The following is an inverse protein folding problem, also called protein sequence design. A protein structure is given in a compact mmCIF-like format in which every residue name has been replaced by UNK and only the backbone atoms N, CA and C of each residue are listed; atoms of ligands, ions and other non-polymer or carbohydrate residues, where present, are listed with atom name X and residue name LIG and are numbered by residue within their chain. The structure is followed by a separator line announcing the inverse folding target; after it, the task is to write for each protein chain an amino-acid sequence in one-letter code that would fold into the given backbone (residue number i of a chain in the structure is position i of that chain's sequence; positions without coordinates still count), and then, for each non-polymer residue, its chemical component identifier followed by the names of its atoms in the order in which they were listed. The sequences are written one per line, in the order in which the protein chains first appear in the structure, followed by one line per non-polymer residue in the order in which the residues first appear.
data_IF_228031726479
#
_entry.id   IF_228031726479
#
_cell.length_a   1.000
_cell.length_b   1.000
_cell.length_c   1.000
_cell.angle_alpha   90.00
_cell.angle_beta   90.00
_cell.angle_gamma   90.00
#
_symmetry.space_group_name_H-M   'P 1'
#
loop_
_entity.id
_entity.type
_entity.pdbx_description
1 polymer ?
#
# COMPACT_ATOMS: atom_id res chain seq x y z
N UNK A 1 6.36 -5.82 -23.54
CA UNK A 1 7.54 -5.65 -23.12
C UNK A 1 8.41 -4.36 -22.97
N UNK A 2 7.69 -3.31 -23.11
CA UNK A 2 8.72 -2.31 -23.97
C UNK A 2 9.60 -0.79 -22.28
N UNK A 3 10.71 -0.02 -22.94
CA UNK A 3 11.11 0.50 -21.79
C UNK A 3 10.00 1.88 -21.68
N UNK A 4 9.21 2.51 -20.99
CA UNK A 4 8.17 3.99 -21.28
C UNK A 4 9.19 5.40 -20.96
N UNK A 5 11.17 5.09 -20.54
CA UNK A 5 11.64 6.25 -20.30
C UNK A 5 11.25 7.01 -18.93
N UNK A 6 10.02 6.67 -18.35
CA UNK A 6 9.54 7.25 -17.14
C UNK A 6 10.60 7.53 -16.13
N UNK A 7 11.01 8.70 -15.92
CA UNK A 7 12.11 9.43 -14.87
C UNK A 7 11.54 9.03 -13.58
N UNK A 8 10.51 8.92 -13.35
CA UNK A 8 9.96 8.83 -11.77
C UNK A 8 9.93 7.60 -11.41
N UNK A 9 9.44 6.83 -12.13
CA UNK A 9 9.73 5.46 -11.82
C UNK A 9 10.91 5.00 -12.06
N UNK A 10 11.56 5.15 -12.76
CA UNK A 10 13.46 5.42 -12.91
C UNK A 10 14.07 5.53 -11.39
N UNK A 11 13.37 6.78 -10.89
CA UNK A 11 13.90 7.48 -9.81
C UNK A 11 13.33 6.19 -8.54
N UNK A 12 11.95 5.95 -8.65
CA UNK A 12 11.75 5.44 -7.41
C UNK A 12 12.35 3.71 -7.28
N UNK A 13 12.89 3.71 -8.38
CA UNK A 13 13.32 2.25 -8.86
C UNK A 13 14.55 2.38 -8.22
N UNK A 14 15.43 3.37 -7.68
CA UNK A 14 16.37 3.71 -7.53
C UNK A 14 16.50 3.96 -5.94
N UNK A 15 15.35 4.27 -5.52
CA UNK A 15 15.19 4.45 -3.59
C UNK A 15 14.93 3.05 -3.06
N UNK A 16 13.91 2.49 -3.98
CA UNK A 16 13.70 1.02 -3.68
C UNK A 16 13.96 0.30 -3.65
N UNK A 17 14.46 -0.99 -2.39
CA UNK A 17 15.10 -2.31 -2.42
C UNK A 17 15.08 -2.87 -3.49
N UNK A 18 16.79 -3.55 -3.92
CA UNK A 18 16.92 -4.36 -5.23
C UNK A 18 16.01 -5.47 -5.45
N UNK A 19 15.18 -5.94 -3.70
CA UNK A 19 14.19 -7.52 -3.59
C UNK A 19 12.98 -6.68 -4.04
N UNK A 20 12.54 -6.02 -3.93
CA UNK A 20 11.59 -5.21 -4.59
C UNK A 20 11.20 -5.34 -6.04
N UNK A 21 12.54 -4.33 -6.73
CA UNK A 21 12.52 -4.06 -8.49
C UNK A 21 12.86 -5.97 -8.74
N UNK A 22 13.16 -6.89 -8.04
CA UNK A 22 13.45 -8.08 -8.73
C UNK A 22 12.44 -8.73 -8.64
N UNK A 23 11.49 -8.84 -7.23
CA UNK A 23 10.31 -9.09 -7.39
C UNK A 23 9.03 -8.81 -8.39
N UNK A 24 9.22 -7.15 -8.83
CA UNK A 24 8.42 -6.82 -9.58
C UNK A 24 9.08 -7.39 -11.12
N UNK A 25 10.02 -7.73 -11.41
CA UNK A 25 10.70 -7.72 -13.21
C UNK A 25 10.23 -9.62 -13.15
N UNK A 26 10.43 -10.55 -11.84
CA UNK A 26 9.61 -11.69 -11.43
C UNK A 26 8.24 -11.78 -11.49
N UNK A 27 7.48 -11.17 -11.10
CA UNK A 27 6.22 -11.02 -11.20
C UNK A 27 5.57 -10.20 -13.07
N UNK A 28 6.75 -9.66 -13.25
CA UNK A 28 6.52 -9.30 -14.73
C UNK A 28 6.41 -10.52 -15.89
N UNK A 29 7.55 -11.12 -15.72
CA UNK A 29 8.18 -12.37 -16.38
C UNK A 29 7.03 -13.14 -16.56
N UNK A 30 6.75 -13.56 -15.19
CA UNK A 30 5.84 -14.88 -14.96
C UNK A 30 4.30 -14.28 -15.61
N UNK A 31 4.26 -13.22 -15.36
CA UNK A 31 2.91 -12.62 -15.88
C UNK A 31 2.69 -12.62 -17.23
N UNK A 32 3.22 -11.39 -17.82
CA UNK A 32 3.44 -11.49 -19.37
C UNK A 32 4.17 -11.97 -20.10
N UNK A 33 5.16 -12.48 -19.78
CA UNK A 33 6.04 -13.56 -20.65
C UNK A 33 5.63 -14.80 -20.66
N UNK A 34 4.81 -15.30 -19.10
CA UNK A 34 4.17 -17.03 -19.47
C UNK A 34 2.82 -17.41 -19.18
N UNK A 35 2.39 -16.45 -18.36
CA UNK A 35 0.94 -16.72 -18.20
C UNK A 35 -0.19 -16.28 -19.40
N UNK A 36 -0.34 -14.97 -19.34
CA UNK A 36 -1.30 -14.46 -20.37
C UNK A 36 -1.07 -14.73 -21.82
N UNK A 37 -0.44 -15.36 -22.05
CA UNK A 37 0.17 -16.38 -23.66
C UNK A 37 -0.12 -17.51 -23.40
N UNK A 38 -0.04 -17.76 -22.48
CA UNK A 38 -0.65 -19.77 -22.29
C UNK A 38 -1.92 -19.68 -22.06
N UNK A 39 -2.60 -18.73 -20.89
CA UNK A 39 -3.87 -18.90 -20.95
C UNK A 39 -5.07 -17.89 -21.94
N UNK A 40 -4.17 -17.24 -22.53
CA UNK A 40 -4.47 -16.38 -24.33
C UNK A 40 -5.07 -17.56 -25.33
N UNK A 41 -3.71 -18.62 -25.02
CA UNK A 41 -3.91 -19.62 -26.25
C UNK A 41 -5.40 -20.49 -25.63
N UNK A 42 -5.92 -20.20 -24.65
CA UNK A 42 -7.35 -21.30 -24.17
C UNK A 42 -8.10 -20.60 -24.41
N UNK A 43 -8.58 -19.70 -25.04
CA UNK A 43 -9.56 -19.09 -25.15
C UNK A 43 -10.65 -19.46 -26.05
N UNK A 44 -12.12 -20.02 -25.58
CA UNK A 44 -13.15 -20.77 -26.33
C UNK A 44 -13.02 -21.88 -25.51
N UNK A 45 -11.93 -22.69 -24.46
CA UNK A 45 -12.34 -23.57 -23.83
C UNK A 45 -12.29 -23.12 -22.53
N UNK A 46 -11.07 -22.35 -21.89
CA UNK A 46 -11.67 -21.95 -20.37
C UNK A 46 -12.11 -20.46 -20.52
N UNK A 47 -12.52 -19.73 -21.17
CA UNK A 47 -13.53 -18.73 -21.31
C UNK A 47 -14.28 -18.27 -22.39
N UNK A 48 -15.26 -17.90 -22.73
CA UNK A 48 -15.86 -17.71 -23.66
C UNK A 48 -15.60 -16.78 -24.75
N UNK A 49 -14.80 -17.14 -25.92
CA UNK A 49 -14.67 -16.22 -27.12
C UNK A 49 -15.55 -15.35 -27.74
N UNK A 50 -16.58 -15.25 -27.34
CA UNK A 50 -17.58 -14.12 -27.49
C UNK A 50 -17.54 -12.54 -26.73
N UNK A 51 -17.02 -12.74 -25.66
CA UNK A 51 -16.65 -11.87 -24.55
C UNK A 51 -15.67 -11.31 -24.96
N UNK A 52 -15.85 -9.53 -24.71
CA UNK A 52 -14.79 -8.56 -24.92
C UNK A 52 -13.52 -9.01 -23.80
N UNK A 53 -12.53 -8.19 -24.43
CA UNK A 53 -11.13 -8.68 -23.19
C UNK A 53 -11.38 -7.94 -22.04
N UNK A 54 -12.20 -7.07 -22.10
CA UNK A 54 -12.19 -6.03 -20.78
C UNK A 54 -13.30 -6.67 -20.02
N UNK A 55 -13.79 -7.62 -20.46
CA UNK A 55 -14.56 -8.29 -19.14
C UNK A 55 -14.10 -8.79 -18.31
N UNK A 56 -14.76 -9.14 -17.16
CA UNK A 56 -14.35 -9.72 -15.86
C UNK A 56 -14.33 -11.46 -16.15
N UNK A 57 -15.39 -12.04 -16.82
CA UNK A 57 -15.45 -13.57 -17.51
C UNK A 57 -14.05 -13.62 -18.37
N UNK A 58 -13.86 -12.70 -18.94
CA UNK A 58 -12.16 -13.34 -19.89
C UNK A 58 -11.20 -13.34 -19.73
N UNK A 59 -10.43 -13.25 -20.08
CA UNK A 59 -8.38 -12.96 -19.95
C UNK A 59 -8.50 -11.90 -18.54
N UNK A 60 -8.98 -10.50 -18.53
CA UNK A 60 -8.82 -9.98 -18.00
C UNK A 60 -9.05 -10.13 -16.46
N UNK A 61 -10.31 -10.97 -16.34
CA UNK A 61 -10.55 -11.49 -15.13
C UNK A 61 -9.22 -12.47 -13.89
N UNK A 62 -8.58 -12.82 -15.20
CA UNK A 62 -8.11 -14.16 -14.63
C UNK A 62 -6.75 -13.17 -14.25
N UNK A 63 -6.40 -12.34 -15.10
CA UNK A 63 -4.84 -10.97 -14.76
C UNK A 63 -5.52 -10.13 -13.20
N UNK A 64 -7.25 -10.07 -12.97
CA UNK A 64 -7.01 -9.34 -11.61
C UNK A 64 -7.46 -10.19 -10.36
N UNK A 65 -8.04 -11.58 -10.77
CA UNK A 65 -8.02 -12.34 -9.77
C UNK A 65 -6.95 -13.14 -8.83
N UNK A 66 -5.87 -13.40 -10.32
CA UNK A 66 -4.38 -13.81 -9.37
C UNK A 66 -3.78 -13.31 -9.07
N UNK A 67 -4.28 -11.96 -9.47
CA UNK A 67 -3.05 -10.44 -8.37
C UNK A 67 -3.76 -10.52 -7.31
N UNK A 68 -5.00 -10.39 -6.95
CA UNK A 68 -5.34 -10.19 -5.81
C UNK A 68 -5.42 -11.40 -4.58
N UNK A 69 -5.36 -12.61 -5.67
CA UNK A 69 -5.08 -13.82 -4.58
C UNK A 69 -3.24 -13.67 -4.31
N UNK A 70 -2.59 -13.44 -4.76
CA UNK A 70 -1.28 -12.77 -4.57
C UNK A 70 -1.17 -12.35 -3.47
N UNK A 71 -1.69 -11.15 -3.45
CA UNK A 71 -1.68 -9.80 -2.26
C UNK A 71 -2.71 -10.08 -1.25
N UNK A 72 -3.71 -11.06 -1.45
CA UNK A 72 -4.12 -11.19 -0.03
C UNK A 72 -3.30 -12.80 0.68
N UNK A 73 -2.85 -13.43 -0.24
CA UNK A 73 -2.37 -14.55 0.44
C UNK A 73 -1.10 -13.74 1.72
N UNK A 74 -0.42 -12.88 0.76
CA UNK A 74 0.50 -12.76 1.44
C UNK A 74 -0.20 -11.21 2.10
N UNK A 75 -1.37 -10.32 2.38
CA UNK A 75 -1.15 -9.24 3.20
C UNK A 75 -1.75 -10.67 4.88
N UNK A 76 -2.29 -11.73 4.42
CA UNK A 76 -2.88 -12.36 5.22
C UNK A 76 -1.98 -12.85 6.47
N UNK A 77 -0.85 -13.70 5.51
CA UNK A 77 0.18 -13.68 6.42
C UNK A 77 0.82 -13.08 7.05
N UNK A 78 1.47 -11.84 6.83
CA UNK A 78 1.59 -10.53 7.48
C UNK A 78 0.90 -10.02 8.14
N UNK A 79 -0.31 -9.99 7.89
CA UNK A 79 -0.96 -9.68 9.28
C UNK A 79 -1.16 -10.41 10.67
N UNK A 80 -1.16 -11.94 9.76
CA UNK A 80 -0.96 -13.27 11.18
C UNK A 80 -0.09 -12.94 12.06
N UNK A 81 1.49 -13.04 10.93
CA UNK A 81 2.79 -12.88 11.78
C UNK A 81 2.72 -11.93 12.64
N UNK A 82 2.61 -10.27 11.89
CA UNK A 82 2.88 -9.36 13.28
C UNK A 82 1.67 -9.06 13.87
N UNK A 83 0.44 -9.99 14.15
CA UNK A 83 -0.38 -9.55 14.81
C UNK A 83 -0.14 -10.75 16.19
N UNK A 84 0.54 -12.09 15.60
CA UNK A 84 1.32 -12.93 16.34
C UNK A 84 2.14 -12.67 17.66
N UNK A 85 3.21 -11.90 16.72
CA UNK A 85 4.45 -11.31 17.39
C UNK A 85 3.99 -9.98 18.57
N UNK A 86 2.89 -9.07 18.12
CA UNK A 86 2.50 -8.35 18.52
C UNK A 86 1.72 -8.87 20.23
N UNK A 87 0.99 -10.07 19.95
CA UNK A 87 0.10 -10.82 21.24
C UNK A 87 1.37 -11.46 22.26
N UNK A 88 2.34 -12.09 21.73
CA UNK A 88 3.55 -13.42 22.28
C UNK A 88 4.30 -11.82 23.03
N UNK A 89 4.65 -10.37 22.23
CA UNK A 89 5.40 -9.57 23.16
C UNK A 89 4.84 -8.57 24.49
N UNK A 90 2.97 -8.48 23.85
CA UNK A 90 2.36 -8.03 25.12
C UNK A 90 2.21 -9.38 25.93
N UNK A 91 2.00 -10.46 25.57
CA UNK A 91 1.53 -11.09 26.98
C UNK A 91 3.20 -11.74 27.82
N UNK A 92 4.44 -11.48 27.10
CA UNK A 92 5.82 -11.98 27.62
C UNK A 92 5.76 -10.37 28.50
N UNK A 93 5.51 -9.61 28.22
CA UNK A 93 5.75 -8.22 28.78
C UNK A 93 5.02 -8.24 30.24
N UNK A 94 3.51 -8.81 30.19
CA UNK A 94 2.83 -9.04 30.95
C UNK A 94 2.92 -9.78 32.02
N UNK A 95 3.42 -11.14 31.76
CA UNK A 95 4.99 -12.17 32.31
C UNK A 95 5.42 -11.75 32.99
N UNK A 96 6.52 -10.87 32.60
CA UNK A 96 8.03 -10.57 32.83
C UNK A 96 8.01 -9.15 33.76
N UNK A 97 6.39 -8.84 33.98
CA UNK A 97 6.62 -7.79 34.80
C UNK A 97 6.55 -8.45 36.43
N UNK A 98 7.05 -9.06 36.80
CA UNK A 98 7.17 -10.06 37.83
C UNK A 98 8.42 -10.75 38.16
N UNK A 99 9.78 -10.26 37.02
CA UNK A 99 11.41 -10.66 37.67
C UNK A 99 11.72 -9.53 36.74
N UNK A 100 12.87 -9.25 37.41
CA UNK A 100 13.43 -7.86 37.54
C UNK A 100 15.10 -8.49 36.12
N UNK A 101 15.41 -7.26 35.78
CA UNK A 101 16.84 -7.53 34.98
C UNK A 101 17.42 -6.13 35.25
N UNK A 102 17.63 -5.71 35.99
CA UNK A 102 18.69 -4.92 36.50
C UNK A 102 20.42 -5.56 36.04
N UNK A 103 21.10 -4.56 35.77
CA UNK A 103 22.32 -4.39 35.69
C UNK A 103 23.32 -4.55 33.97
N UNK A 104 22.59 -5.08 33.10
CA UNK A 104 22.70 -4.22 31.57
C UNK A 104 22.41 -3.41 31.04
N UNK A 105 21.67 -2.72 31.41
CA UNK A 105 20.94 -1.48 31.06
C UNK A 105 21.80 -0.54 31.22
N UNK A 106 22.44 -0.05 32.25
CA UNK A 106 22.81 0.88 33.23
C UNK A 106 23.22 2.06 32.11
N UNK A 107 24.27 2.09 30.91
CA UNK A 107 24.80 3.07 30.16
C UNK A 107 23.90 3.17 28.99
N UNK A 108 23.15 2.67 28.51
CA UNK A 108 21.95 2.69 27.40
C UNK A 108 21.02 3.25 27.92
N UNK A 109 20.61 3.13 29.33
CA UNK A 109 19.36 3.49 29.91
C UNK A 109 19.82 5.20 30.29
N UNK A 110 21.11 5.92 30.81
CA UNK A 110 21.19 7.20 31.05
C UNK A 110 20.97 7.66 30.16
N UNK A 111 21.10 7.64 28.46
CA UNK A 111 20.86 8.38 27.49
C UNK A 111 19.52 8.45 26.82
N UNK A 112 19.19 7.23 26.91
CA UNK A 112 17.66 6.77 26.54
C UNK A 112 16.33 7.20 27.56
N UNK A 113 17.16 6.95 28.99
CA UNK A 113 16.38 7.65 30.19
C UNK A 113 15.91 9.19 29.59
N UNK A 114 17.16 10.48 29.71
CA UNK A 114 17.12 11.66 29.67
C UNK A 114 16.22 12.27 28.06
N UNK A 115 16.31 10.83 27.02
CA UNK A 115 15.99 11.02 25.83
C UNK A 115 13.78 11.02 26.49
N UNK A 116 14.15 10.38 27.12
CA UNK A 116 12.34 9.66 27.29
C UNK A 116 12.08 10.62 28.43
N UNK A 117 12.62 11.53 29.34
CA UNK A 117 12.29 12.27 30.34
C UNK A 117 11.99 13.54 29.99
N UNK A 118 12.42 13.92 28.80
CA UNK A 118 12.25 15.32 28.14
C UNK A 118 10.71 15.01 27.21
N UNK A 119 11.28 13.71 26.70
CA UNK A 119 9.69 13.58 26.01
C UNK A 119 8.41 13.24 26.49
N UNK A 120 8.79 12.51 27.86
CA UNK A 120 7.61 12.61 28.75
C UNK A 120 6.89 13.72 29.52
N UNK A 121 7.57 14.71 29.72
CA UNK A 121 7.18 16.54 30.21
C UNK A 121 6.41 16.82 29.56
N UNK A 122 6.69 17.29 28.27
CA UNK A 122 5.67 17.49 27.38
C UNK A 122 4.59 16.64 26.66
N UNK A 123 4.10 15.59 27.55
CA UNK A 123 2.88 14.67 27.08
C UNK A 123 1.87 15.50 26.91
N UNK A 124 1.08 14.66 25.77
CA UNK A 124 0.06 15.51 25.51
C UNK A 124 -0.95 14.87 26.59
N UNK A 125 -2.01 15.54 27.22
CA UNK A 125 -3.00 14.89 28.19
C UNK A 125 -3.57 13.67 27.13
N UNK A 126 -4.17 12.98 27.90
CA UNK A 126 -4.90 11.57 27.15
C UNK A 126 -7.00 12.03 27.41
N UNK A 127 -6.89 12.84 28.00
CA UNK A 127 -8.11 13.32 28.21
C UNK A 127 -8.17 13.99 26.49
N UNK A 128 -7.72 14.89 25.88
CA UNK A 128 -7.51 15.78 24.77
C UNK A 128 -8.00 14.66 23.36
N UNK A 129 -6.90 13.47 23.90
CA UNK A 129 -7.05 12.62 22.45
C UNK A 129 -8.59 11.84 22.65
N UNK A 130 -8.93 11.14 24.00
CA UNK A 130 -10.15 11.33 24.28
C UNK A 130 -11.34 11.54 24.22
N UNK A 131 -11.16 13.21 24.15
CA UNK A 131 -12.54 14.08 23.96
C UNK A 131 -12.44 14.45 22.35
N UNK A 132 -10.93 14.06 21.53
CA UNK A 132 -11.26 14.56 20.76
C UNK A 132 -11.27 13.09 19.31
N UNK A 133 -11.08 12.25 20.13
CA UNK A 133 -11.70 11.26 19.20
C UNK A 133 -13.45 10.81 19.37
N UNK A 134 -13.79 11.30 20.52
CA UNK A 134 -15.25 11.15 20.60
C UNK A 134 -16.14 11.92 19.69
N UNK A 135 -15.35 13.46 19.50
CA UNK A 135 -16.04 14.37 19.32
C UNK A 135 -15.95 14.24 17.35
N UNK A 136 -14.91 13.99 17.25
CA UNK A 136 -14.52 13.27 15.57
C UNK A 136 -15.16 12.22 14.81
N UNK A 137 -15.22 11.42 15.98
CA UNK A 137 -15.95 10.06 15.37
C UNK A 137 -17.49 9.93 15.45
N UNK A 138 -18.33 11.19 15.97
CA UNK A 138 -19.56 11.37 15.80
C UNK A 138 -19.37 12.40 14.65
N UNK A 139 -19.15 13.37 14.44
CA UNK A 139 -19.07 14.32 13.26
C UNK A 139 -18.40 13.13 12.02
N UNK A 140 -17.70 12.00 12.00
CA UNK A 140 -17.98 11.07 10.97
C UNK A 140 -18.72 10.22 10.80
N UNK A 141 -19.38 9.63 11.82
CA UNK A 141 -20.76 8.91 11.71
C UNK A 141 -21.60 9.64 11.32
N UNK A 142 -21.97 10.94 11.18
CA UNK A 142 -22.85 11.98 10.52
C UNK A 142 -22.34 12.18 8.78
N UNK A 143 -21.14 12.40 8.65
CA UNK A 143 -20.84 12.96 7.68
C UNK A 143 -20.59 11.53 6.02
N UNK A 144 -19.77 10.79 6.93
CA UNK A 144 -19.38 9.32 6.21
C UNK A 144 -20.78 9.01 5.25
N UNK A 145 -21.78 8.94 6.36
CA UNK A 145 -23.28 8.14 5.35
C UNK A 145 -23.73 9.30 3.98
N UNK A 146 -23.58 10.04 4.56
CA UNK A 146 -24.05 11.64 3.43
C UNK A 146 -22.95 11.44 2.70
N UNK A 147 -22.21 11.29 2.73
CA UNK A 147 -20.81 11.25 1.35
C UNK A 147 -21.64 9.89 0.82
N UNK A 148 -21.21 8.88 1.56
CA UNK A 148 -21.60 7.10 0.96
C UNK A 148 -22.78 6.52 1.21
N UNK A 149 -24.03 7.16 1.19
CA UNK A 149 -25.41 6.59 1.38
C UNK A 149 -25.67 4.85 1.50
N UNK A 150 -24.40 4.36 1.20
CA UNK A 150 -24.29 3.27 1.43
C UNK A 150 -23.84 2.38 2.65
N UNK A 151 -22.73 3.06 3.02
CA UNK A 151 -22.69 2.96 4.49
C UNK A 151 -23.36 3.69 5.25
N UNK A 152 -23.84 2.86 6.11
CA UNK A 152 -25.19 2.67 6.62
C UNK A 152 -24.17 3.26 8.36
N UNK A 153 -24.77 4.47 9.23
CA UNK A 153 -24.26 5.08 10.43
C UNK A 153 -23.51 3.70 11.41
N UNK A 154 -24.44 2.80 11.40
CA UNK A 154 -24.18 1.28 11.91
C UNK A 154 -22.42 1.10 11.78
N UNK A 155 -22.41 1.18 10.68
CA UNK A 155 -20.90 -0.12 9.92
C UNK A 155 -19.97 1.53 10.61
N UNK A 156 -20.11 2.90 10.58
CA UNK A 156 -19.30 3.72 10.98
C UNK A 156 -18.87 3.55 12.59
N UNK A 157 -19.84 3.35 13.20
CA UNK A 157 -19.76 3.48 14.73
C UNK A 157 -18.83 2.09 15.16
N UNK A 158 -18.97 0.72 14.40
CA UNK A 158 -18.68 -0.36 14.60
C UNK A 158 -17.01 -0.34 14.21
N UNK A 159 -16.70 0.90 13.06
CA UNK A 159 -15.57 0.74 12.73
C UNK A 159 -14.34 1.19 13.65
N UNK A 160 -15.37 2.85 14.20
CA UNK A 160 -14.35 3.36 15.21
C UNK A 160 -14.47 2.72 16.70
N UNK A 161 -15.18 1.59 16.86
CA UNK A 161 -15.40 0.96 18.14
C UNK A 161 -14.25 -0.20 17.99
N UNK A 162 -13.86 -0.77 17.11
CA UNK A 162 -12.79 -1.65 16.63
C UNK A 162 -11.60 -0.54 16.38
N UNK A 163 -11.36 0.57 15.73
CA UNK A 163 -10.12 1.27 14.86
C UNK A 163 -9.08 1.29 15.91
N UNK A 164 -9.50 1.87 17.47
CA UNK A 164 -8.03 2.07 18.49
C UNK A 164 -7.57 0.95 18.59
N UNK A 165 -8.10 -0.06 18.81
CA UNK A 165 -7.32 -1.64 18.73
C UNK A 165 -6.52 -2.15 17.51
N UNK A 166 -7.12 -1.68 16.27
CA UNK A 166 -6.17 -1.88 15.23
C UNK A 166 -5.18 -0.69 14.74
N UNK A 167 -5.22 0.05 15.58
CA UNK A 167 -4.66 1.63 14.88
C UNK A 167 -2.79 1.14 16.14
N UNK A 168 -3.54 0.42 17.70
CA UNK A 168 -2.54 0.21 18.22
C UNK A 168 -1.47 -1.08 17.64
N UNK A 169 -2.54 -2.39 17.46
CA UNK A 169 -1.54 -3.12 16.93
C UNK A 169 -1.10 -3.09 15.68
N UNK A 170 -1.20 -2.26 14.79
CA UNK A 170 -0.65 -1.71 13.97
C UNK A 170 0.62 -1.08 14.32
N UNK A 171 0.60 0.31 15.01
CA UNK A 171 1.81 0.96 15.19
C UNK A 171 2.44 0.47 16.11
N UNK A 172 2.32 -0.51 17.33
CA UNK A 172 3.03 -1.44 18.01
C UNK A 172 4.11 -2.19 16.64
N UNK A 173 3.34 -2.80 15.98
CA UNK A 173 3.88 -3.88 15.17
C UNK A 173 4.68 -3.23 14.42
N UNK A 174 4.35 -2.14 13.14
CA UNK A 174 5.40 -1.07 13.07
C UNK A 174 6.60 -0.61 13.68
N UNK A 175 6.53 -0.34 14.94
CA UNK A 175 7.07 0.09 16.28
C UNK A 175 8.12 -1.01 16.08
N UNK A 176 8.13 -2.21 15.83
CA UNK A 176 8.65 -3.55 16.23
C UNK A 176 9.54 -3.83 14.90
N UNK A 177 8.41 -3.91 13.83
CA UNK A 177 9.24 -4.41 12.75
C UNK A 177 9.28 -3.46 11.58
N UNK A 178 9.28 -2.10 11.44
CA UNK A 178 9.30 -1.33 10.49
C UNK A 178 8.56 -1.10 9.08
N UNK A 179 7.09 -2.27 9.48
CA UNK A 179 6.22 -2.39 8.52
C UNK A 179 4.71 -1.72 9.08
N UNK A 180 4.63 -1.13 8.20
CA UNK A 180 3.02 -0.54 8.07
C UNK A 180 1.88 -1.05 7.62
N UNK A 181 1.23 -2.09 8.15
CA UNK A 181 0.16 -2.82 7.42
C UNK A 181 -1.64 -2.25 7.73
N UNK A 182 -0.96 -1.04 7.32
CA UNK A 182 -2.67 -0.51 7.38
C UNK A 182 -3.40 -0.47 6.09
N UNK A 183 -2.56 -1.38 4.87
CA UNK A 183 -3.64 -1.61 3.73
C UNK A 183 -3.96 -3.17 3.74
N UNK A 184 -3.39 -3.87 4.69
CA UNK A 184 -4.22 -5.19 4.77
C UNK A 184 -5.07 -5.52 6.37
N UNK A 185 -4.91 -4.23 7.29
CA UNK A 185 -6.20 -3.91 7.80
C UNK A 185 -7.30 -3.46 7.45
N UNK A 186 -7.32 -2.58 6.50
CA UNK A 186 -8.23 -2.20 5.76
C UNK A 186 -9.08 -3.18 4.45
N UNK A 187 -7.78 -3.98 4.09
CA UNK A 187 -8.36 -5.26 3.21
C UNK A 187 -9.25 -6.40 3.75
N UNK A 188 -8.98 -6.56 5.18
CA UNK A 188 -9.58 -6.74 5.85
C UNK A 188 -10.99 -6.70 6.30
N UNK A 189 -10.97 -5.47 6.99
CA UNK A 189 -12.01 -4.60 6.93
C UNK A 189 -12.84 -4.27 6.07
N UNK A 190 -12.81 -4.04 4.78
CA UNK A 190 -13.23 -4.64 2.74
C UNK A 190 -13.99 -6.16 3.12
N UNK A 191 -13.76 -6.93 3.31
CA UNK A 191 -13.91 -8.13 3.42
C UNK A 191 -15.55 -8.45 4.60
N UNK A 192 -14.89 -8.16 5.69
CA UNK A 192 -16.05 -8.09 6.67
C UNK A 192 -17.10 -7.19 6.45
N UNK A 193 -17.09 -5.93 6.05
CA UNK A 193 -18.34 -4.90 5.48
C UNK A 193 -19.33 -5.56 4.45
N UNK A 194 -18.01 -6.20 3.07
CA UNK A 194 -18.73 -6.77 2.08
C UNK A 194 -19.68 -7.80 2.13
N UNK A 195 -19.41 -8.85 3.47
CA UNK A 195 -20.03 -9.70 3.86
C UNK A 195 -21.32 -9.41 4.80
N UNK A 196 -21.32 -8.04 5.22
CA UNK A 196 -22.47 -7.68 6.18
C UNK A 196 -23.57 -6.72 5.28
N UNK A 197 -23.01 -6.26 4.25
CA UNK A 197 -23.35 -5.04 3.75
C UNK A 197 -24.72 -5.53 2.78
N UNK A 198 -24.59 -6.92 2.34
CA UNK A 198 -25.53 -7.43 1.49
C UNK A 198 -25.05 -6.97 -0.46
N UNK A 199 -26.21 -8.15 -0.91
CA UNK A 199 -25.52 -7.99 -2.40
C UNK A 199 -25.60 -6.68 -3.38
N UNK A 200 -26.31 -6.11 -3.14
CA UNK A 200 -27.00 -4.62 -4.10
C UNK A 200 -26.03 -3.53 -3.99
N UNK A 201 -25.78 -3.02 -2.91
CA UNK A 201 -25.26 -1.92 -2.39
C UNK A 201 -23.65 -2.32 -1.59
N UNK A 202 -23.14 -3.77 -1.60
CA UNK A 202 -22.24 -4.23 -0.41
C UNK A 202 -20.67 -3.62 -0.80
N UNK A 203 -20.70 -3.67 -2.59
CA UNK A 203 -19.23 -3.01 -2.92
C UNK A 203 -18.88 -1.46 -2.68
N UNK A 204 -19.89 -0.53 -2.65
CA UNK A 204 -19.71 1.05 -2.23
C UNK A 204 -19.14 1.02 -0.61
N UNK A 205 -20.20 0.51 0.03
CA UNK A 205 -20.07 0.28 1.40
C UNK A 205 -18.69 -0.52 1.91
N UNK A 206 -18.48 -1.71 1.18
CA UNK A 206 -16.84 -2.11 2.19
C UNK A 206 -15.59 -1.19 1.52
N UNK A 207 -16.16 -0.47 -0.06
CA UNK A 207 -14.94 0.23 -0.42
C UNK A 207 -14.38 1.65 0.26
N UNK A 208 -15.92 1.96 0.91
CA UNK A 208 -15.91 3.57 1.60
C UNK A 208 -15.22 2.74 3.12
N UNK A 209 -15.96 1.39 4.25
CA UNK A 209 -15.73 1.69 5.51
C UNK A 209 -13.99 0.86 5.22
N UNK A 210 -13.40 0.19 4.54
CA UNK A 210 -12.29 -0.03 3.98
C UNK A 210 -11.44 1.22 4.03
N UNK A 211 -11.47 2.19 3.75
CA UNK A 211 -10.95 3.12 3.92
C UNK A 211 -11.30 3.96 4.67
N UNK A 212 -12.21 4.06 5.61
CA UNK A 212 -12.38 4.59 7.03
C UNK A 212 -11.21 4.33 7.94
N UNK A 213 -11.42 2.78 8.33
CA UNK A 213 -10.42 1.71 8.84
C UNK A 213 -8.86 2.08 8.25
N UNK A 214 -8.82 2.15 6.87
CA UNK A 214 -7.14 2.17 6.58
C UNK A 214 -6.26 3.63 7.04
N UNK A 215 -7.58 4.51 6.84
CA UNK A 215 -6.99 5.56 7.01
C UNK A 215 -6.81 6.00 8.41
N UNK A 216 -7.39 5.80 9.75
CA UNK A 216 -6.83 5.40 11.08
C UNK A 216 -6.19 5.04 11.60
N UNK A 217 -5.82 3.61 11.11
CA UNK A 217 -4.67 2.60 11.75
C UNK A 217 -2.87 3.12 10.14
N UNK A 218 -3.78 3.62 9.25
CA UNK A 218 -2.02 4.67 8.85
C UNK A 218 -1.78 5.72 9.76
N UNK A 219 -2.95 6.70 9.93
CA UNK A 219 -2.61 7.47 10.51
C UNK A 219 -1.93 7.41 11.54
N UNK A 220 -2.68 6.74 12.39
CA UNK A 220 -1.86 6.62 14.21
C UNK A 220 -0.32 5.78 13.66
N UNK A 221 -0.25 4.96 13.07
CA UNK A 221 1.63 4.47 12.80
C UNK A 221 1.99 5.79 12.30
N UNK A 222 2.07 5.96 11.62
CA UNK A 222 2.68 8.05 10.90
C UNK A 222 2.80 8.84 11.81
N UNK A 223 2.18 8.73 12.43
CA UNK A 223 1.79 9.58 14.07
C UNK A 223 3.00 9.27 15.06
N UNK A 224 2.84 7.87 15.47
CA UNK A 224 4.04 6.91 16.12
C UNK A 224 5.69 7.19 15.49
N UNK A 225 5.56 6.70 14.30
CA UNK A 225 7.06 7.33 13.70
C UNK A 225 7.05 9.12 13.57
N UNK A 226 6.45 9.50 13.59
CA UNK A 226 6.52 11.29 13.63
C UNK A 226 7.09 11.20 15.17
N UNK A 227 6.74 10.99 16.14
CA UNK A 227 6.61 10.83 17.30
C UNK A 227 8.28 10.19 17.70
N UNK A 228 8.58 8.91 16.92
CA UNK A 228 9.90 9.02 17.06
C UNK A 228 10.82 9.53 17.05
N UNK A 229 10.74 10.24 15.58
CA UNK A 229 11.39 11.28 14.84
C UNK A 229 11.62 13.08 15.85
N UNK A 230 10.53 12.86 16.61
CA UNK A 230 10.35 13.92 17.44
C UNK A 230 11.61 13.80 18.67
N UNK A 231 11.57 12.74 18.79
CA UNK A 231 12.59 11.56 20.45
C UNK A 231 13.77 12.24 20.01
N UNK A 232 14.53 11.93 18.53
CA UNK A 232 15.73 11.43 18.25
C UNK A 232 16.19 13.10 18.14
N UNK A 233 15.06 13.89 17.30
CA UNK A 233 15.37 15.30 17.57
C UNK A 233 15.71 16.39 18.41
N UNK A 234 15.36 15.38 19.71
CA UNK A 234 14.99 16.39 20.92
C UNK A 234 14.45 17.64 20.90
N UNK A 235 12.85 17.55 19.27
CA UNK A 235 11.76 18.15 19.44
C UNK A 235 10.69 18.38 20.09
N UNK A 236 10.16 19.27 20.40
CA UNK A 236 8.84 19.12 21.53
C UNK A 236 7.73 18.36 20.55
N UNK A 237 7.84 17.39 21.52
CA UNK A 237 6.11 16.43 20.97
C UNK A 237 4.86 17.37 21.16
N UNK A 238 4.64 18.19 21.40
CA UNK A 238 3.49 19.16 21.41
C UNK A 238 3.40 20.00 20.40
N UNK A 239 4.57 20.55 19.58
CA UNK A 239 5.04 20.99 18.45
C UNK A 239 4.22 20.40 17.24
N UNK A 240 5.22 18.96 17.35
CA UNK A 240 5.21 17.86 16.32
C UNK A 240 3.37 17.83 16.22
N UNK A 241 2.88 17.47 17.16
CA UNK A 241 1.68 17.16 17.42
C UNK A 241 0.48 18.63 16.43
N UNK A 242 0.90 19.57 16.96
CA UNK A 242 0.38 20.58 16.82
C UNK A 242 0.65 21.39 15.03
N UNK A 243 2.21 20.86 14.68
CA UNK A 243 2.29 20.68 13.12
C UNK A 243 1.48 19.77 12.13
N UNK A 244 1.07 18.63 12.46
CA UNK A 244 0.32 17.52 12.46
C UNK A 244 -1.25 17.88 11.94
N UNK A 245 -1.81 18.86 13.05
CA UNK A 245 -2.95 19.02 13.19
C UNK A 245 -3.17 20.63 11.40
N UNK A 246 -1.97 21.19 11.57
CA UNK A 246 -2.09 22.43 10.48
C UNK A 246 -1.65 21.64 9.35
N UNK A 247 -1.05 20.83 8.99
CA UNK A 247 -0.65 19.94 8.02
C UNK A 247 -1.73 19.17 7.47
N UNK A 248 -2.73 18.78 8.43
CA UNK A 248 -3.97 17.89 8.19
C UNK A 248 -4.94 18.65 7.57
N UNK A 249 -4.78 19.66 8.40
CA UNK A 249 -5.83 20.89 8.14
C UNK A 249 -5.52 21.69 6.55
N UNK A 250 -4.35 21.66 5.98
CA UNK A 250 -3.93 21.91 4.65
C UNK A 250 -4.64 21.03 3.80
N UNK A 251 -3.76 19.86 4.36
CA UNK A 251 -4.02 18.66 3.32
C UNK A 251 -5.81 18.07 3.34
N UNK A 252 -6.62 18.72 3.89
CA UNK A 252 -8.18 18.43 3.87
C UNK A 252 -8.74 19.03 2.17
N UNK A 253 -8.05 20.35 2.03
CA UNK A 253 -8.30 21.43 1.05
C UNK A 253 -7.32 20.98 0.04
N UNK A 254 -5.47 20.73 0.02
CA UNK A 254 -5.22 20.76 -1.20
C UNK A 254 -5.42 19.34 -1.82
N UNK A 255 -5.47 18.32 -0.78
CA UNK A 255 -5.51 17.50 -1.46
C UNK A 255 -6.86 16.78 -2.50
N UNK A 256 -8.22 17.20 -2.00
CA UNK A 256 -9.23 17.13 -3.07
C UNK A 256 -9.31 17.87 -4.26
N UNK A 257 -7.97 19.39 -3.66
CA UNK A 257 -8.51 19.83 -4.82
C UNK A 257 -7.71 19.40 -5.92
N UNK A 258 -6.48 18.99 -5.81
CA UNK A 258 -5.33 18.81 -6.57
C UNK A 258 -6.27 17.36 -7.36
N UNK A 259 -6.65 16.53 -6.06
CA UNK A 259 -7.38 15.11 -7.13
C UNK A 259 -8.58 15.67 -7.97
N UNK A 260 -9.64 16.55 -7.73
CA UNK A 260 -10.26 16.88 -8.59
C UNK A 260 -9.92 17.44 -10.20
N UNK A 261 -8.32 18.57 -9.84
CA UNK A 261 -7.82 19.08 -10.98
C UNK A 261 -7.46 17.73 -11.83
N UNK A 262 -6.89 16.97 -11.53
CA UNK A 262 -6.31 15.55 -12.59
C UNK A 262 -7.27 15.30 -12.89
N UNK A 263 -8.51 14.72 -11.82
CA UNK A 263 -9.54 14.25 -12.05
C UNK A 263 -10.70 14.65 -13.42
N UNK A 264 -10.78 15.68 -13.24
CA UNK A 264 -11.12 17.31 -14.34
C UNK A 264 -10.70 17.10 -16.22
N UNK A 265 -8.97 17.21 -15.93
CA UNK A 265 -8.29 17.48 -16.55
C UNK A 265 -7.68 16.34 -17.43
N UNK A 266 -7.48 15.06 -16.45
CA UNK A 266 -7.36 13.93 -17.85
C UNK A 266 -8.66 12.55 -17.46
N UNK A 267 -8.59 11.80 -18.06
CA UNK A 267 -9.62 10.57 -18.48
C UNK A 267 -9.03 9.37 -17.39
N UNK A 268 -9.24 9.88 -16.23
CA UNK A 268 -8.49 8.76 -15.19
C UNK A 268 -9.62 7.70 -14.99
N UNK A 269 -8.71 6.54 -15.29
CA UNK A 269 -9.68 4.99 -15.16
C UNK A 269 -9.51 4.79 -16.72
N UNK A 270 -9.46 5.22 -17.51
CA UNK A 270 -9.54 4.66 -18.56
C UNK A 270 -8.43 3.63 -19.29
N UNK A 271 -8.65 2.33 -19.44
CA UNK A 271 -8.10 1.27 -19.37
C UNK A 271 -7.10 1.84 -20.93
N UNK A 272 -7.30 2.43 -21.90
CA UNK A 272 -6.47 2.54 -22.66
C UNK A 272 -5.79 4.01 -22.94
N UNK A 273 -6.46 4.45 -21.61
CA UNK A 273 -5.88 5.97 -21.45
C UNK A 273 -4.15 6.33 -20.66
N UNK A 274 -3.41 6.88 -20.63
CA UNK A 274 -2.46 7.61 -19.58
C UNK A 274 -2.80 7.18 -18.42
N UNK A 275 -3.77 7.71 -17.79
CA UNK A 275 -4.19 7.90 -16.23
C UNK A 275 -4.51 6.58 -16.04
N UNK A 276 -4.41 5.01 -16.26
CA UNK A 276 -4.95 4.13 -15.44
C UNK A 276 -5.26 3.65 -13.99
N UNK A 277 -6.18 3.67 -13.53
CA UNK A 277 -6.17 3.59 -12.01
C UNK A 277 -6.45 2.00 -11.57
N UNK A 278 -5.05 1.14 -11.75
CA UNK A 278 -5.13 -0.12 -11.74
C UNK A 278 -5.48 -0.32 -9.96
N UNK A 279 -4.97 -0.11 -8.97
CA UNK A 279 -5.55 0.15 -7.33
C UNK A 279 -6.80 0.37 -7.10
N UNK A 280 -7.63 0.94 -8.19
CA UNK A 280 -9.01 0.99 -7.61
C UNK A 280 -9.83 -0.18 -8.18
N UNK A 281 -9.14 -0.73 -9.54
CA UNK A 281 -9.76 -1.94 -10.02
C UNK A 281 -9.27 -2.83 -9.25
N UNK A 282 -8.40 -3.35 -8.33
CA UNK A 282 -7.72 -4.21 -7.36
C UNK A 282 -9.02 -4.44 -6.00
N UNK A 283 -9.41 -3.28 -5.89
CA UNK A 283 -9.65 -2.74 -4.53
C UNK A 283 -11.47 -2.94 -4.84
N UNK A 284 -12.16 -2.56 -5.98
CA UNK A 284 -13.30 -2.71 -6.61
C UNK A 284 -13.37 -3.96 -6.69
N UNK A 285 -12.42 -5.24 -7.11
CA UNK A 285 -12.79 -6.54 -7.35
C UNK A 285 -12.15 -7.32 -6.11
N UNK A 286 -11.85 -6.84 -5.37
CA UNK A 286 -11.68 -7.23 -3.75
C UNK A 286 -13.16 -7.30 -3.24
N UNK A 287 -13.88 -6.04 -3.43
CA UNK A 287 -14.84 -6.10 -2.77
C UNK A 287 -16.48 -6.82 -3.69
N UNK A 288 -16.23 -6.83 -5.18
CA UNK A 288 -17.07 -7.51 -5.54
C UNK A 288 -17.14 -9.14 -5.21
N UNK A 289 -15.47 -9.63 -4.89
CA UNK A 289 -15.02 -11.05 -4.28
C UNK A 289 -16.02 -11.08 -2.97
N UNK A 290 -15.86 -10.02 -2.09
CA UNK A 290 -16.22 -10.18 -0.67
C UNK A 290 -18.07 -10.30 -0.66
N UNK A 291 -18.91 -9.63 -1.85
CA UNK A 291 -20.50 -9.47 -1.60
C UNK A 291 -20.47 -10.74 -2.55
N UNK A 292 -20.34 -10.79 -3.65
CA UNK A 292 -20.96 -11.67 -4.80
C UNK A 292 -20.30 -13.06 -4.36
N UNK A 293 -18.93 -13.45 -3.67
CA UNK A 293 -18.08 -14.59 -3.42
C UNK A 293 -17.67 -15.57 -4.51
N UNK A 294 -17.79 -16.57 -4.44
CA UNK A 294 -16.44 -17.36 -5.63
C UNK A 294 -17.32 -17.43 -6.97
N UNK A 295 -18.25 -17.21 -6.84
CA UNK A 295 -19.33 -16.86 -8.29
C UNK A 295 -19.19 -16.27 -9.79
N UNK A 296 -18.34 -14.87 -8.75
CA UNK A 296 -17.86 -14.17 -9.93
C UNK A 296 -16.93 -14.52 -11.23
N UNK A 297 -16.31 -15.83 -10.68
CA UNK A 297 -15.39 -16.19 -10.84
C UNK A 297 -15.02 -16.81 -12.32
N UNK A 298 -14.34 -17.01 -12.99
CA UNK A 298 -13.92 -17.51 -14.47
C UNK A 298 -13.95 -18.84 -14.75
N UNK A 299 -14.36 -19.83 -15.03
CA UNK A 299 -13.92 -21.55 -14.99
C UNK A 299 -12.45 -21.82 -14.56
N UNK A 300 -12.07 -22.80 -14.04
CA UNK A 300 -10.80 -23.05 -13.58
C UNK A 300 -10.64 -21.73 -12.95
N UNK A 301 -10.88 -20.37 -12.95
CA UNK A 301 -9.78 -19.41 -12.23
C UNK A 301 -9.42 -19.70 -10.71
N UNK A 302 -10.43 -20.01 -10.01
CA UNK A 302 -10.91 -20.94 -8.64
C UNK A 302 -9.53 -21.39 -8.00
N UNK A 303 -9.63 -22.29 -8.89
CA UNK A 303 -8.19 -23.40 -8.88
C UNK A 303 -6.90 -22.61 -8.56
N UNK A 304 -6.38 -22.07 -9.72
CA UNK A 304 -5.35 -21.11 -10.02
C UNK A 304 -5.03 -20.24 -8.46
N UNK A 305 -6.20 -19.12 -8.28
CA UNK A 305 -6.17 -18.31 -7.09
C UNK A 305 -5.67 -19.06 -6.15
N UNK A 306 -6.59 -20.50 -5.67
CA UNK A 306 -5.55 -21.26 -4.62
C UNK A 306 -3.96 -21.81 -4.64
N UNK A 307 -3.65 -21.73 -5.87
CA UNK A 307 -2.56 -22.25 -6.03
C UNK A 307 -1.47 -20.86 -5.65
N UNK A 308 -1.53 -19.84 -6.12
CA UNK A 308 -1.22 -18.18 -6.38
C UNK A 308 -1.14 -18.19 -4.74
N UNK A 309 -2.28 -18.22 -3.87
CA UNK A 309 -2.55 -18.12 -2.36
C UNK A 309 -1.70 -18.77 -1.86
N UNK A 310 -1.79 -20.19 -1.53
CA UNK A 310 -0.69 -21.16 -1.07
C UNK A 310 0.81 -20.61 -1.66
N UNK A 311 0.78 -20.27 -2.94
CA UNK A 311 2.54 -19.98 -3.17
C UNK A 311 2.95 -18.47 -2.40
N UNK A 312 2.05 -17.66 -2.40
CA UNK A 312 2.38 -16.19 -1.26
C UNK A 312 2.48 -16.71 0.32
N UNK A 313 1.85 -18.33 0.30
CA UNK A 313 1.51 -18.26 1.92
C UNK A 313 3.09 -18.67 2.00
N UNK A 314 3.60 -19.93 1.01
CA UNK A 314 4.55 -20.77 1.19
C UNK A 314 6.18 -19.94 1.19
N UNK A 315 6.08 -19.07 -0.08
CA UNK A 315 7.36 -18.42 -0.13
C UNK A 315 7.40 -17.21 0.93
N UNK A 316 6.13 -16.78 1.59
CA UNK A 316 6.81 -16.28 2.90
C UNK A 316 7.00 -16.79 4.48
N UNK A 317 6.34 -18.27 4.42
CA UNK A 317 7.18 -19.13 5.38
C UNK A 317 8.21 -19.28 5.08
N UNK A 318 8.88 -19.95 3.92
CA UNK A 318 10.18 -20.12 3.35
C UNK A 318 11.03 -18.63 4.20
N UNK A 319 10.63 -17.95 3.40
CA UNK A 319 11.62 -16.83 3.64
C UNK A 319 11.99 -16.46 5.45
N UNK A 320 10.70 -16.90 6.25
CA UNK A 320 10.62 -16.22 7.82
C UNK A 320 11.33 -17.55 8.34
N UNK A 321 11.24 -18.62 7.84
CA UNK A 321 12.15 -20.20 8.40
C UNK A 321 13.22 -20.88 7.62
N UNK A 322 13.68 -19.92 6.51
CA UNK A 322 14.79 -19.89 6.06
C UNK A 322 16.14 -20.08 5.98
N UNK A 323 16.93 -20.14 6.43
CA UNK A 323 18.59 -19.08 6.52
C UNK A 323 18.60 -18.19 5.78
N UNK A 324 19.23 -17.28 6.84
CA UNK A 324 19.56 -15.75 6.01
C UNK A 324 19.81 -15.87 4.41
N UNK A 325 20.43 -16.54 3.96
CA UNK A 325 20.91 -17.17 2.87
C UNK A 325 20.09 -17.29 1.78
N UNK A 326 18.95 -17.87 2.03
CA UNK A 326 18.30 -18.16 0.98
C UNK A 326 16.61 -17.42 1.39
N UNK A 327 16.53 -16.93 2.54
CA UNK A 327 15.12 -15.99 3.15
C UNK A 327 15.81 -14.35 2.13
N UNK A 328 16.73 -14.14 2.41
CA UNK A 328 17.05 -12.47 1.51
C UNK A 328 17.13 -12.62 -0.01
N UNK A 329 16.98 -13.55 -0.73
CA UNK A 329 16.73 -13.59 -1.83
C UNK A 329 15.19 -13.96 -2.49
N UNK A 330 14.32 -14.36 -1.56
CA UNK A 330 13.29 -14.67 -1.96
C UNK A 330 12.01 -13.69 -1.98
N UNK A 331 11.29 -13.67 -2.86
CA UNK A 331 10.91 -12.62 -3.76
C UNK A 331 9.38 -11.97 -3.08
N UNK A 332 8.89 -10.90 -2.67
CA UNK A 332 7.97 -10.19 -2.50
C UNK A 332 6.61 -10.36 -2.95
N UNK A 333 5.27 -11.87 -2.70
CA UNK A 333 4.88 -12.05 -3.58
C UNK A 333 3.80 -10.79 -3.86
N UNK A 334 3.49 -9.97 -2.82
CA UNK A 334 2.38 -9.03 -2.99
C UNK A 334 2.95 -8.10 -4.56
N UNK A 335 4.37 -7.53 -4.42
CA UNK A 335 4.77 -6.65 -5.38
C UNK A 335 4.59 -7.67 -6.22
N UNK A 336 4.95 -8.89 -6.81
CA UNK A 336 4.98 -9.56 -7.98
C UNK A 336 3.29 -9.76 -7.76
N UNK A 337 2.48 -9.35 -8.08
CA UNK A 337 0.92 -9.28 -8.05
C UNK A 337 0.77 -8.10 -8.67
N UNK A 338 1.83 -6.42 -8.75
CA UNK A 338 1.67 -5.53 -9.50
C UNK A 338 1.57 -5.66 -10.72
N UNK A 339 2.78 -5.82 -11.30
CA UNK A 339 2.74 -6.24 -12.44
C UNK A 339 1.91 -6.76 -13.34
N UNK A 340 0.70 -7.84 -12.72
CA UNK A 340 -0.14 -8.31 -13.43
C UNK A 340 -1.54 -7.56 -14.34
N UNK A 341 -1.56 -6.25 -13.51
CA UNK A 341 -2.58 -5.33 -13.53
C UNK A 341 -1.91 -4.34 -14.31
N UNK A 342 -0.76 -3.70 -14.15
CA UNK A 342 -0.13 -2.56 -14.84
C UNK A 342 0.46 -2.08 -15.99
N UNK A 343 1.38 -3.62 -15.77
CA UNK A 343 1.58 -4.09 -16.83
C UNK A 343 3.24 -4.43 -16.69
N UNK A 344 3.98 -5.23 -17.76
CA UNK A 344 5.61 -5.19 -17.77
C UNK A 344 6.20 -4.24 -17.82
N UNK A 345 5.91 -2.92 -18.63
CA UNK A 345 6.98 -1.79 -18.61
C UNK A 345 7.19 -0.98 -17.26
N UNK A 346 6.54 -0.89 -16.39
CA UNK A 346 7.10 -0.03 -15.37
C UNK A 346 7.99 -0.81 -13.94
N UNK A 347 7.90 -1.76 -14.73
CA UNK A 347 8.48 -3.17 -13.74
C UNK A 347 9.95 -2.90 -14.42
N UNK A 348 10.14 -3.05 -15.84
CA UNK A 348 11.39 -2.54 -16.10
C UNK A 348 12.01 -1.21 -16.05
N UNK A 349 11.34 -0.53 -16.19
CA UNK A 349 11.80 1.16 -15.76
C UNK A 349 12.39 1.38 -14.10
N UNK A 350 11.72 0.84 -13.05
CA UNK A 350 11.98 0.38 -12.08
C UNK A 350 13.47 -0.68 -11.75
N UNK A 351 13.47 -1.37 -12.47
CA UNK A 351 14.49 -2.78 -12.92
C UNK A 351 15.88 -1.94 -13.05
N UNK A 352 15.28 -0.46 -13.91
CA UNK A 352 16.66 0.00 -14.55
C UNK A 352 17.13 1.00 -13.54
N UNK A 353 16.52 1.63 -12.82
CA UNK A 353 16.79 2.36 -11.49
C UNK A 353 17.38 1.54 -10.58
N UNK A 354 17.27 0.32 -10.09
CA UNK A 354 17.87 -0.34 -9.51
C UNK A 354 19.66 -0.97 -10.22
N UNK A 355 19.48 -1.19 -11.54
CA UNK A 355 20.65 -1.02 -11.87
C UNK A 355 21.36 -0.46 -12.13
N UNK A 356 21.22 1.06 -12.10
CA UNK A 356 22.03 2.13 -11.78
C UNK A 356 22.74 2.03 -10.65
N UNK A 357 21.72 1.76 -9.82
CA UNK A 357 22.37 2.23 -7.84
C UNK A 357 23.29 0.80 -8.18
N UNK A 358 22.86 -0.15 -8.27
CA UNK A 358 24.21 -1.49 -8.09
C UNK A 358 24.89 -1.09 -8.69
N UNK A 359 25.32 -0.35 -10.39
CA UNK A 359 26.53 -0.07 -10.92
C UNK A 359 27.48 0.70 -10.52
N UNK A 360 26.46 1.77 -9.97
CA UNK A 360 27.43 2.98 -8.96
C UNK A 360 28.01 2.30 -7.70
N UNK A 361 27.12 1.86 -7.14
CA UNK A 361 27.64 0.71 -5.87
C UNK A 361 29.13 0.26 -5.60
N UNK A 362 28.66 -0.34 -6.89
CA UNK A 362 29.96 -0.84 -7.38
C UNK A 362 30.87 -0.60 -7.83
N UNK A 363 31.27 0.76 -8.46
CA UNK A 363 32.38 2.05 -8.93
C UNK A 363 32.61 2.86 -7.54
N UNK A 364 31.66 3.24 -6.55
CA UNK A 364 31.93 3.93 -5.43
C UNK A 364 31.06 4.20 -4.51
N UNK A 365 31.03 3.24 -3.43
CA UNK A 365 29.93 2.99 -2.24
C UNK A 365 29.83 4.26 -1.39
N UNK A 366 30.50 4.76 -1.33
CA UNK A 366 30.86 5.89 -0.43
C UNK A 366 29.94 7.39 -1.23
N UNK A 367 30.47 7.29 -2.29
CA UNK A 367 29.65 8.44 -3.00
C UNK A 367 27.81 8.41 -3.14
N UNK A 368 27.27 6.80 -3.35
CA UNK A 368 26.40 5.87 -4.09
C UNK A 368 25.38 6.21 -2.85
N UNK A 369 26.04 6.16 -1.73
CA UNK A 369 24.77 6.23 -0.64
C UNK A 369 24.31 7.63 0.01
N UNK A 370 25.32 8.33 -0.66
CA UNK A 370 24.81 10.01 -0.16
C UNK A 370 24.11 10.44 -1.43
N UNK A 371 24.62 9.96 -2.62
CA UNK A 371 24.40 10.83 -3.62
C UNK A 371 23.13 10.36 -4.62
N UNK A 372 23.18 9.02 -3.89
CA UNK A 372 21.65 7.92 -4.88
C UNK A 372 20.23 8.74 -4.11
N UNK A 373 20.03 8.85 -3.36
CA UNK A 373 18.47 9.46 -2.81
C UNK A 373 18.07 10.84 -3.43
N UNK A 374 19.39 11.95 -3.93
CA UNK A 374 19.42 12.90 -4.17
C UNK A 374 19.15 12.90 -5.75
N UNK A 375 20.10 11.85 -6.62
CA UNK A 375 19.43 11.70 -7.99
C UNK A 375 18.01 11.60 -7.80
N UNK A 376 17.64 10.58 -7.24
CA UNK A 376 16.57 9.68 -7.25
C UNK A 376 15.33 10.68 -7.11
N UNK A 377 15.50 11.76 -6.44
CA UNK A 377 14.48 12.50 -5.62
C UNK A 377 14.17 13.65 -6.90
N UNK A 378 15.94 13.92 -7.37
CA UNK A 378 15.50 14.87 -8.55
C UNK A 378 14.98 14.50 -9.66
N UNK A 379 15.30 12.89 -9.84
CA UNK A 379 14.17 12.51 -11.14
C UNK A 379 12.34 12.15 -10.70
N UNK A 380 12.62 12.06 -9.29
CA UNK A 380 10.74 12.04 -8.92
C UNK A 380 10.45 13.70 -9.07
N UNK A 381 11.06 14.40 -8.75
CA UNK A 381 10.52 15.98 -8.49
C UNK A 381 10.37 16.51 -9.59
N UNK A 382 11.74 16.24 -10.77
CA UNK A 382 11.64 16.84 -12.00
C UNK A 382 10.64 16.47 -13.13
N UNK A 383 10.09 15.15 -12.80
CA UNK A 383 8.51 15.05 -13.86
C UNK A 383 7.96 15.62 -13.01
N UNK A 384 7.36 15.46 -11.61
CA UNK A 384 6.74 16.31 -11.22
C UNK A 384 5.80 17.60 -11.10
N UNK A 385 7.35 18.46 -11.62
CA UNK A 385 6.78 19.73 -11.69
C UNK A 385 7.15 19.57 -13.26
N UNK A 386 7.46 19.28 -14.04
CA UNK A 386 6.87 19.45 -15.19
C UNK A 386 5.48 18.98 -15.30
N UNK A 387 4.80 17.87 -15.08
CA UNK A 387 3.34 17.25 -14.94
C UNK A 387 2.48 18.57 -14.57
N UNK A 388 2.82 19.46 -13.82
CA UNK A 388 1.75 20.66 -13.74
C UNK A 388 1.63 21.75 -14.81
N UNK A 389 2.49 22.14 -15.60
CA UNK A 389 2.61 22.91 -17.09
C UNK A 389 2.47 22.23 -17.93
N UNK A 390 2.23 20.68 -18.29
CA UNK A 390 1.76 19.70 -18.90
C UNK A 390 0.22 19.76 -18.94
N UNK A 391 -0.31 19.81 -17.58
CA UNK A 391 -1.90 19.75 -17.45
C UNK A 391 -2.45 20.75 -17.89
N UNK A 392 -2.09 22.15 -17.96
CA UNK A 392 -2.40 23.49 -18.28
C UNK A 392 -2.11 23.43 -19.83
N UNK A 393 -1.09 23.06 -20.14
CA UNK A 393 -1.21 22.96 -21.77
C UNK A 393 -2.48 22.22 -22.43
N UNK A 394 -2.48 21.03 -21.66
CA UNK A 394 -3.20 19.69 -22.15
C UNK A 394 -4.97 20.67 -22.01
N UNK A 395 -5.28 21.47 -20.76
CA UNK A 395 -6.96 22.16 -20.24
C UNK A 395 -6.42 23.55 -21.72
N UNK A 396 -5.43 23.98 -21.84
CA UNK A 396 -5.55 24.91 -22.92
C UNK A 396 -5.72 24.02 -24.28
N UNK A 397 -5.74 23.14 -24.60
CA UNK A 397 -5.89 21.83 -25.71
C UNK A 397 -4.36 22.32 -26.64
N UNK A 398 -3.06 22.71 -26.34
CA UNK A 398 -2.02 23.20 -26.94
C UNK A 398 -1.58 21.71 -27.68
N UNK A 399 -1.29 21.06 -28.31
CA UNK A 399 -0.85 19.92 -29.12
C UNK A 399 0.40 20.42 -29.24
N UNK A 400 1.09 19.33 -28.34
CA UNK A 400 3.02 18.64 -28.56
C UNK A 400 3.29 19.08 -30.15
N UNK A 401 4.44 19.77 -30.58
CA UNK A 401 5.01 20.11 -31.67
C UNK A 401 5.81 18.25 -31.92
N UNK A 402 6.04 17.95 -31.06
CA UNK A 402 6.61 16.40 -31.49
C UNK A 402 6.10 15.19 -30.94
N UNK A 403 4.99 14.30 -31.36
CA UNK A 403 4.79 13.37 -30.65
C UNK A 403 5.49 12.54 -31.16
N UNK A 404 6.55 11.78 -30.38
CA UNK A 404 7.22 10.44 -31.18
C UNK A 404 7.05 9.57 -30.45
N UNK A 405 5.75 8.66 -31.32
CA UNK A 405 5.73 7.27 -31.24
C UNK A 405 6.15 6.17 -31.61
N UNK A 406 7.25 5.34 -30.80
CA UNK A 406 7.81 4.24 -31.27
C UNK A 406 6.42 2.74 -31.60
N UNK A 407 6.55 2.60 -32.55
CA UNK A 407 5.33 1.37 -33.39
C UNK A 407 6.21 0.55 -33.11
N UNK A 408 5.92 -0.64 -32.80
CA UNK A 408 6.56 -2.04 -32.76
C UNK A 408 5.72 -2.74 -34.13
N UNK A 409 7.80 -2.72 -34.68
CA UNK A 409 7.87 -3.20 -36.36
C UNK A 409 7.51 -4.93 -35.93
#
# INVERSE_FOLDING_TARGET
FFFDFNTTLVGAGMLVSHLVNLSLLLGAVLSYGVMWPLIGQRKGDWFPASLEETSMKSLYGYKVFLAVALILGDGLYSFVKIMGITMINIHGRLRNKNLNTAVDHQKKDLDDQKLNELFLRETIPLWLGVIGYVVFSIMSVIAVPIIFPELKWYYVVVAYALAPSLAFCNAYGAGLTDINMAYNYGKVALFVLAALSGRENGVVAALAGCGLIKSVVSVACILMQDFKTAQLTFTSPRAMFLSQVIGTAIGCVTAPSSFFLFYKAFDVGNPYGEFKAPYALIYRNMAILGVEGFSALPQHCLQLCYGFFAFAIAINLVRDFSPQKVGQWMPLPMVMGVPFLIGASFAIDMGIGSLFVLIWHKRNTKKAELMVPAVASGLICGEGLWTLPEAVLAIAQIRPPICMKFVAS
#
